data_IF_004801077066
#
_entry.id   IF_004801077066
#
_cell.length_a   1.000
_cell.length_b   1.000
_cell.length_c   1.000
_cell.angle_alpha   90.00
_cell.angle_beta   90.00
_cell.angle_gamma   90.00
#
_symmetry.space_group_name_H-M   'P 1'
#
loop_
_entity.id
_entity.type
_entity.pdbx_description
1 polymer ?
#
# COMPACT_ATOMS: atom_id res chain seq x y z
N UNK A 1 -12.12 -18.88 18.17
CA UNK A 1 -11.23 -18.61 19.36
C UNK A 1 -11.34 -18.25 20.85
N UNK A 2 -10.61 -18.47 21.56
CA UNK A 2 -11.49 -18.07 22.86
C UNK A 2 -10.79 -17.02 23.69
N UNK A 3 -11.21 -16.26 24.01
CA UNK A 3 -11.21 -15.25 24.92
C UNK A 3 -11.41 -14.82 26.22
N UNK A 4 -11.08 -14.60 26.89
CA UNK A 4 -11.95 -14.31 28.12
C UNK A 4 -11.65 -12.20 28.45
N UNK A 5 -12.91 -11.77 29.66
CA UNK A 5 -12.91 -10.31 29.79
C UNK A 5 -13.19 -10.06 31.24
N UNK A 6 -12.83 -9.21 31.93
CA UNK A 6 -13.66 -9.05 33.07
C UNK A 6 -14.77 -8.20 33.13
N UNK A 7 -15.70 -8.49 33.95
CA UNK A 7 -16.89 -7.84 34.11
C UNK A 7 -16.53 -7.72 35.96
N UNK A 8 -16.14 -6.44 36.67
CA UNK A 8 -16.59 -6.01 37.86
C UNK A 8 -15.91 -7.22 38.95
N UNK A 9 -15.69 -8.86 38.81
CA UNK A 9 -15.31 -9.36 39.82
C UNK A 9 -15.66 -11.04 39.37
N UNK A 10 -16.31 -11.05 38.08
CA UNK A 10 -15.84 -12.64 37.63
C UNK A 10 -15.56 -12.40 36.15
N UNK A 11 -15.00 -13.39 36.05
CA UNK A 11 -14.46 -13.62 34.42
C UNK A 11 -15.53 -14.33 33.57
N UNK A 12 -15.50 -13.36 32.55
CA UNK A 12 -16.44 -13.99 31.41
C UNK A 12 -15.72 -14.66 30.08
N UNK A 13 -15.45 -16.22 29.86
CA UNK A 13 -15.36 -16.91 28.80
C UNK A 13 -16.04 -16.64 27.45
N UNK A 14 -15.71 -15.94 26.30
CA UNK A 14 -16.41 -16.10 24.79
C UNK A 14 -15.63 -16.20 23.96
N UNK A 15 -16.41 -16.94 22.97
CA UNK A 15 -15.89 -17.37 21.61
C UNK A 15 -15.60 -15.84 20.54
N UNK A 16 -14.46 -15.76 20.04
CA UNK A 16 -13.97 -14.79 18.74
C UNK A 16 -14.20 -15.73 17.51
N UNK A 17 -15.10 -14.86 16.49
CA UNK A 17 -15.09 -15.17 15.36
C UNK A 17 -15.30 -14.04 14.13
N UNK A 18 -14.81 -14.71 13.19
CA UNK A 18 -14.85 -14.25 11.87
C UNK A 18 -15.64 -14.78 10.76
N UNK A 19 -16.72 -13.65 10.45
CA UNK A 19 -17.52 -14.12 9.33
C UNK A 19 -17.89 -12.82 8.31
N UNK A 20 -17.90 -12.87 7.15
CA UNK A 20 -18.58 -11.27 6.49
C UNK A 20 -18.00 -10.45 6.54
N UNK A 21 -16.57 -10.04 6.95
CA UNK A 21 -16.40 -8.56 7.18
C UNK A 21 -16.25 -8.20 8.60
N UNK A 22 -17.09 -9.26 10.03
CA UNK A 22 -17.09 -8.85 11.43
C UNK A 22 -16.15 -9.32 11.88
N UNK A 23 -15.81 -8.76 12.76
CA UNK A 23 -15.55 -10.00 14.46
C UNK A 23 -16.17 -10.18 15.18
N UNK A 24 -17.01 -11.30 15.56
CA UNK A 24 -18.03 -11.42 16.23
C UNK A 24 -17.64 -11.78 17.65
N UNK A 25 -18.04 -11.78 19.26
CA UNK A 25 -17.31 -12.17 19.91
C UNK A 25 -18.39 -12.40 20.66
N UNK A 26 -19.14 -13.53 21.13
CA UNK A 26 -20.14 -14.40 22.10
C UNK A 26 -19.90 -15.44 22.38
N UNK A 27 -20.50 -15.60 23.84
CA UNK A 27 -20.45 -17.33 25.00
C UNK A 27 -20.20 -17.82 23.71
N UNK A 28 -21.15 -18.37 22.24
CA UNK A 28 -21.32 -19.50 21.62
C UNK A 28 -22.03 -18.55 20.02
N UNK A 29 -21.74 -19.06 18.90
CA UNK A 29 -22.11 -18.60 17.40
C UNK A 29 -23.51 -18.05 17.23
N UNK A 30 -24.51 -18.75 18.13
CA UNK A 30 -26.17 -18.27 18.50
C UNK A 30 -26.28 -16.93 19.46
N UNK A 31 -25.41 -16.63 20.23
CA UNK A 31 -25.58 -15.93 21.15
C UNK A 31 -24.17 -14.52 21.54
N UNK A 32 -24.36 -14.09 20.02
CA UNK A 32 -23.60 -13.03 19.73
C UNK A 32 -23.44 -11.58 21.09
N UNK A 33 -22.63 -10.98 21.40
CA UNK A 33 -22.69 -10.00 22.55
C UNK A 33 -22.26 -8.59 21.56
N UNK A 34 -20.99 -8.82 21.05
CA UNK A 34 -20.47 -7.98 20.27
C UNK A 34 -20.00 -8.25 18.85
N UNK A 35 -20.80 -7.67 17.99
CA UNK A 35 -20.30 -7.40 16.15
C UNK A 35 -20.02 -6.22 15.51
N UNK A 36 -18.41 -6.39 15.76
CA UNK A 36 -17.69 -5.45 14.88
C UNK A 36 -17.59 -5.43 13.34
N UNK A 37 -17.84 -4.56 12.41
CA UNK A 37 -17.83 -4.66 11.35
C UNK A 37 -16.00 -4.25 11.29
N UNK A 38 -15.24 -4.74 10.13
CA UNK A 38 -13.88 -4.30 9.62
C UNK A 38 -14.30 -2.85 8.98
N UNK A 39 -13.77 -2.09 9.73
CA UNK A 39 -13.31 -0.33 9.11
C UNK A 39 -11.57 -0.23 9.18
N UNK A 40 -11.92 0.83 8.20
CA UNK A 40 -10.17 1.31 7.90
C UNK A 40 -10.35 2.43 9.02
N UNK A 41 -10.60 2.06 10.29
CA UNK A 41 -9.85 3.03 11.51
C UNK A 41 -9.60 2.02 12.72
N UNK A 42 -8.81 2.85 13.42
CA UNK A 42 -8.26 2.19 15.00
C UNK A 42 -9.43 1.66 15.36
N UNK A 43 -9.35 -0.38 15.34
CA UNK A 43 -10.13 -0.85 16.26
C UNK A 43 -8.96 -1.69 17.10
N UNK A 44 -8.16 -1.81 17.32
CA UNK A 44 -7.28 -3.08 17.99
C UNK A 44 -6.02 -2.81 18.36
N UNK A 45 -5.76 -2.79 19.74
CA UNK A 45 -4.88 -2.69 20.65
C UNK A 45 -4.10 -4.20 20.57
N UNK A 46 -2.91 -4.41 20.44
CA UNK A 46 -2.61 -5.54 20.69
C UNK A 46 -1.82 -5.72 22.07
N UNK A 47 -1.98 -6.22 22.78
CA UNK A 47 -0.75 -6.68 24.01
C UNK A 47 -0.16 -7.36 23.97
N UNK A 48 0.78 -7.07 23.63
CA UNK A 48 2.01 -7.95 23.56
C UNK A 48 3.34 -7.56 24.01
N UNK A 49 3.81 -8.30 25.21
CA UNK A 49 5.35 -8.11 25.92
C UNK A 49 6.05 -9.03 25.48
N UNK A 50 7.42 -9.09 25.65
CA UNK A 50 8.53 -10.54 25.69
C UNK A 50 8.06 -11.42 24.90
N UNK A 51 8.17 -11.05 23.46
CA UNK A 51 7.83 -11.79 22.18
C UNK A 51 6.25 -12.51 22.61
N UNK A 52 5.60 -12.56 23.03
CA UNK A 52 4.24 -13.09 23.08
C UNK A 52 2.98 -12.44 22.84
N UNK A 53 1.97 -12.35 23.04
CA UNK A 53 0.37 -12.03 22.71
C UNK A 53 -0.20 -12.57 23.98
N UNK A 54 -0.88 -11.54 24.60
CA UNK A 54 -1.29 -12.24 25.89
C UNK A 54 -2.87 -11.51 25.62
N UNK A 55 -3.34 -10.53 24.65
CA UNK A 55 -5.00 -10.61 24.44
C UNK A 55 -4.88 -9.67 23.24
N UNK A 56 -6.04 -8.54 23.68
CA UNK A 56 -6.01 -7.11 22.89
C UNK A 56 -7.06 -6.58 23.39
N UNK A 57 -7.01 -5.48 23.38
CA UNK A 57 -8.19 -4.33 23.34
C UNK A 57 -8.85 -4.07 22.26
N UNK A 58 -10.51 -3.52 22.48
CA UNK A 58 -10.99 -3.24 21.01
C UNK A 58 -11.80 -1.93 21.04
N UNK A 59 -11.51 -0.90 20.46
CA UNK A 59 -12.47 0.51 21.14
C UNK A 59 -13.97 0.07 20.89
N UNK A 60 -14.93 -0.17 21.61
CA UNK A 60 -16.17 -0.19 21.41
C UNK A 60 -16.76 0.88 22.08
N UNK A 61 -17.61 2.08 21.20
CA UNK A 61 -18.76 3.07 22.12
C UNK A 61 -18.33 4.14 22.58
N UNK A 62 -16.68 4.49 22.18
CA UNK A 62 -15.60 5.20 22.65
C UNK A 62 -14.99 4.38 23.91
N UNK A 63 -15.18 3.28 24.66
CA UNK A 63 -14.55 2.86 24.91
C UNK A 63 -13.42 1.17 25.11
N UNK A 64 -12.37 1.87 25.39
CA UNK A 64 -11.28 0.53 25.26
C UNK A 64 -12.12 -0.51 25.95
N UNK A 65 -12.01 -1.93 25.43
CA UNK A 65 -12.52 -2.97 26.14
C UNK A 65 -11.10 -4.17 25.90
N UNK A 66 -10.82 -4.85 27.08
CA UNK A 66 -9.36 -5.61 26.99
C UNK A 66 -10.27 -7.27 26.57
N UNK A 67 -9.32 -7.63 26.27
CA UNK A 67 -10.01 -9.23 26.00
C UNK A 67 -8.71 -10.19 25.79
N UNK A 68 -8.11 -10.79 26.85
CA UNK A 68 -7.31 -11.75 27.34
C UNK A 68 -7.53 -12.99 26.31
N UNK A 69 -6.04 -13.42 25.52
CA UNK A 69 -6.35 -14.85 24.73
C UNK A 69 -4.92 -14.88 24.51
N UNK A 70 -4.48 -16.64 24.94
CA UNK A 70 -3.23 -17.25 24.17
C UNK A 70 -2.66 -16.41 23.17
N UNK A 71 -1.22 -16.32 22.62
CA UNK A 71 -0.85 -16.00 22.04
C UNK A 71 -1.09 -16.69 20.80
N UNK A 72 -1.08 -18.00 20.46
CA UNK A 72 -1.68 -18.84 19.04
C UNK A 72 -3.31 -18.37 19.04
N UNK A 73 -3.98 -17.86 19.38
CA UNK A 73 -5.26 -17.60 18.98
C UNK A 73 -5.12 -15.92 18.92
N UNK A 74 -4.69 -15.34 19.26
CA UNK A 74 -4.40 -13.79 18.96
C UNK A 74 -3.24 -14.03 17.57
N UNK A 75 -2.46 -14.75 17.48
CA UNK A 75 -1.80 -14.96 16.26
C UNK A 75 -2.65 -15.30 14.68
N UNK A 76 -3.96 -16.30 15.67
CA UNK A 76 -4.79 -16.68 14.68
C UNK A 76 -5.92 -15.83 14.24
N UNK A 77 -6.23 -15.01 15.43
CA UNK A 77 -7.04 -13.72 14.80
C UNK A 77 -6.58 -12.91 14.61
N UNK A 78 -5.11 -12.64 14.35
CA UNK A 78 -4.79 -11.54 14.17
C UNK A 78 -4.36 -11.55 12.32
N UNK A 79 -3.76 -12.96 11.98
CA UNK A 79 -3.90 -13.21 10.49
C UNK A 79 -5.08 -13.55 9.91
N UNK A 80 -6.11 -13.93 10.44
CA UNK A 80 -7.53 -13.95 9.97
C UNK A 80 -8.04 -12.83 9.48
N UNK A 81 -7.65 -11.29 10.37
CA UNK A 81 -7.87 -9.98 9.94
C UNK A 81 -7.19 -9.47 8.49
N UNK A 82 -6.21 -9.84 8.21
CA UNK A 82 -5.54 -9.91 6.82
C UNK A 82 -5.61 -8.55 6.66
N UNK A 83 -4.68 -7.44 6.97
CA UNK A 83 -4.77 -6.12 6.78
C UNK A 83 -6.27 -5.52 6.57
N UNK A 84 -7.09 -5.96 6.83
CA UNK A 84 -8.55 -5.34 6.85
C UNK A 84 -9.34 -4.36 7.71
N UNK A 85 -7.98 -4.12 9.05
CA UNK A 85 -8.94 -3.52 9.74
C UNK A 85 -7.40 -2.73 10.77
N UNK A 86 -7.41 -1.54 11.23
CA UNK A 86 -6.39 -0.43 11.77
C UNK A 86 -6.27 -0.94 13.01
N UNK A 87 -4.50 -0.84 13.78
CA UNK A 87 -4.38 -1.41 14.52
C UNK A 87 -4.10 -0.10 15.26
N UNK A 88 -3.89 0.38 16.70
CA UNK A 88 -2.63 1.26 17.24
C UNK A 88 -1.40 0.38 17.71
N UNK A 89 -0.75 1.92 17.55
CA UNK A 89 0.88 1.22 18.06
C UNK A 89 1.66 0.10 17.43
N UNK A 90 2.61 0.95 16.22
CA UNK A 90 3.48 -0.32 15.75
C UNK A 90 4.73 -0.54 16.23
N UNK A 91 4.81 0.01 17.46
CA UNK A 91 6.05 -0.17 18.60
C UNK A 91 6.39 -1.32 18.81
N UNK A 92 5.19 -1.55 19.74
CA UNK A 92 5.36 -2.76 20.23
C UNK A 92 5.62 -4.30 19.45
N UNK A 93 4.90 -4.26 18.60
CA UNK A 93 5.39 -5.45 17.43
C UNK A 93 6.47 -5.38 16.19
N UNK A 94 7.29 -3.81 16.35
CA UNK A 94 8.14 -4.30 15.70
C UNK A 94 9.23 -2.76 16.29
N UNK A 95 10.58 -3.57 15.82
CA UNK A 95 11.70 -2.64 15.87
C UNK A 95 12.22 -2.27 14.47
N UNK A 96 12.29 -0.75 14.49
CA UNK A 96 13.12 0.26 13.80
C UNK A 96 14.59 0.16 13.71
N UNK A 97 15.07 -0.52 12.38
CA UNK A 97 16.07 -0.94 11.77
C UNK A 97 17.00 0.65 11.21
N UNK A 98 16.07 1.23 10.31
CA UNK A 98 16.98 2.15 9.28
C UNK A 98 15.59 3.07 8.65
N UNK A 99 16.13 4.54 8.27
CA UNK A 99 15.40 5.06 7.57
C UNK A 99 15.60 5.00 5.83
N UNK A 100 15.05 4.27 5.35
CA UNK A 100 15.90 4.16 3.57
C UNK A 100 15.41 5.49 2.28
N UNK A 101 14.33 5.62 3.03
CA UNK A 101 13.98 7.51 2.27
C UNK A 101 12.74 7.96 2.72
N UNK A 102 13.25 9.33 2.07
CA UNK A 102 11.91 10.32 2.64
C UNK A 102 11.23 10.82 1.16
N UNK A 103 9.81 10.65 1.19
CA UNK A 103 8.96 10.89 0.10
C UNK A 103 8.70 12.23 0.25
N UNK A 104 7.99 12.86 -0.43
CA UNK A 104 6.99 13.96 -0.68
C UNK A 104 6.04 14.16 0.81
N UNK A 105 5.38 13.10 1.06
CA UNK A 105 4.52 13.12 2.13
C UNK A 105 4.48 11.94 2.86
N UNK A 106 5.74 11.27 3.11
CA UNK A 106 6.03 10.18 3.97
C UNK A 106 7.22 9.49 3.98
N UNK A 107 7.48 9.05 5.35
CA UNK A 107 9.00 8.72 5.50
C UNK A 107 9.24 7.05 5.31
N UNK A 108 9.99 6.67 4.73
CA UNK A 108 10.22 5.32 4.37
C UNK A 108 11.22 4.37 5.55
N UNK A 109 10.88 3.82 6.43
CA UNK A 109 11.73 2.82 7.30
C UNK A 109 11.46 1.08 7.05
N UNK A 110 12.61 1.10 7.26
CA UNK A 110 13.47 -0.34 7.16
C UNK A 110 12.65 -0.65 8.53
N UNK A 111 11.89 -1.95 9.04
CA UNK A 111 11.61 -2.48 9.85
C UNK A 111 11.31 -3.97 10.86
N UNK A 112 11.57 -4.53 11.61
CA UNK A 112 11.56 -6.04 11.59
C UNK A 112 10.61 -6.37 12.90
N UNK A 113 10.01 -7.20 12.54
CA UNK A 113 8.41 -7.90 13.54
C UNK A 113 9.27 -8.48 14.05
N UNK A 114 8.40 -8.41 15.78
CA UNK A 114 9.22 -9.41 17.13
C UNK A 114 8.43 -10.45 17.02
N UNK A 115 7.46 -10.96 16.22
CA UNK A 115 6.91 -12.38 15.86
C UNK A 115 7.09 -13.16 14.88
N UNK A 116 7.48 -12.47 14.00
CA UNK A 116 8.39 -13.54 13.24
C UNK A 116 9.95 -13.47 12.16
N UNK A 117 10.64 -12.47 13.16
CA UNK A 117 11.85 -11.85 12.80
C UNK A 117 12.13 -11.78 11.51
N UNK A 118 11.28 -11.07 10.41
CA UNK A 118 10.98 -10.67 9.21
C UNK A 118 11.31 -9.40 9.39
N UNK A 119 12.21 -8.89 8.06
CA UNK A 119 12.33 -7.64 7.96
C UNK A 119 10.85 -7.01 7.06
N UNK A 120 10.40 -5.78 7.07
CA UNK A 120 9.01 -5.06 6.31
C UNK A 120 9.84 -3.65 6.09
N UNK A 121 8.65 -3.13 5.50
CA UNK A 121 8.93 -1.38 5.48
C UNK A 121 7.60 -1.24 5.37
N UNK A 122 7.92 -0.14 6.64
CA UNK A 122 7.17 0.63 7.20
C UNK A 122 6.86 2.12 6.37
N UNK A 123 5.68 2.42 5.66
CA UNK A 123 5.49 3.74 5.35
C UNK A 123 4.58 4.29 5.82
N UNK A 124 6.07 5.70 6.78
CA UNK A 124 4.90 6.38 7.58
C UNK A 124 4.47 8.10 6.66
N UNK A 125 3.12 7.98 7.57
CA UNK A 125 2.42 9.48 7.02
C UNK A 125 2.01 10.09 8.33
N UNK A 126 2.00 11.56 8.47
CA UNK A 126 2.27 12.24 9.21
C UNK A 126 0.61 13.09 9.21
N UNK A 127 -0.19 12.55 9.57
CA UNK A 127 -1.33 12.66 9.62
C UNK A 127 -2.18 14.46 9.87
N UNK A 128 -1.42 15.25 9.28
CA UNK A 128 -1.73 16.79 9.62
C UNK A 128 -2.34 17.55 8.60
N UNK A 129 -3.16 17.19 7.45
CA UNK A 129 -3.56 17.65 6.45
C UNK A 129 -4.95 16.74 6.00
N UNK A 130 -5.76 17.26 5.33
CA UNK A 130 -6.30 16.43 4.29
C UNK A 130 -6.26 15.64 3.28
N UNK A 131 -4.95 16.09 3.12
CA UNK A 131 -4.73 15.97 1.40
C UNK A 131 -3.53 14.57 1.81
N UNK A 132 -2.75 14.55 3.23
CA UNK A 132 -2.50 13.44 3.89
C UNK A 132 -3.13 12.15 3.99
N UNK A 133 -4.54 12.43 3.93
CA UNK A 133 -5.20 11.44 4.95
C UNK A 133 -5.69 10.85 3.50
N UNK A 134 -6.03 11.62 2.34
CA UNK A 134 -6.39 11.01 1.75
C UNK A 134 -5.68 10.25 1.08
N UNK A 135 -4.10 10.66 0.78
CA UNK A 135 -2.81 9.32 0.10
C UNK A 135 -3.05 8.23 0.96
N UNK A 136 -3.07 8.85 2.05
CA UNK A 136 -2.85 7.36 2.83
C UNK A 136 -4.25 5.88 3.04
N UNK A 137 -5.34 6.57 2.46
CA UNK A 137 -6.77 6.01 2.44
C UNK A 137 -6.89 5.54 1.47
N UNK A 138 -6.53 5.99 0.03
CA UNK A 138 -6.04 5.90 -1.02
C UNK A 138 -5.78 4.84 -1.51
N UNK A 139 -3.92 4.69 -0.69
CA UNK A 139 -3.14 3.97 -0.50
C UNK A 139 -3.64 2.44 0.08
N UNK A 140 -3.91 2.37 0.91
CA UNK A 140 -4.90 1.70 1.99
C UNK A 140 -5.74 0.79 1.42
N UNK A 141 -6.48 1.85 0.58
CA UNK A 141 -7.64 1.30 -0.41
C UNK A 141 -7.53 -0.20 -1.41
N UNK A 142 -6.45 0.80 -2.03
CA UNK A 142 -5.72 0.20 -3.50
C UNK A 142 -5.43 -1.44 -2.75
N UNK A 143 -4.43 -1.39 -1.98
CA UNK A 143 -3.23 -2.14 -1.25
C UNK A 143 -4.61 -3.43 -0.70
N UNK A 144 -5.57 -3.29 -0.14
CA UNK A 144 -6.39 -3.77 0.46
C UNK A 144 -7.44 -4.89 -0.90
N UNK A 145 -7.58 -4.18 -2.00
CA UNK A 145 -7.99 -4.67 -2.95
C UNK A 145 -7.32 -5.65 -3.86
N UNK A 146 -6.05 -4.76 -4.30
CA UNK A 146 -5.07 -5.40 -5.35
C UNK A 146 -4.22 -6.15 -4.74
N UNK A 147 -3.85 -7.59 -5.06
CA UNK A 147 -3.33 -8.73 -4.83
C UNK A 147 -2.61 -9.64 -5.90
N UNK A 148 -1.12 -9.08 -6.23
CA UNK A 148 -0.48 -9.53 -7.54
C UNK A 148 0.99 -10.09 -7.49
N UNK A 149 1.49 -10.91 -8.40
CA UNK A 149 2.69 -10.98 -7.82
C UNK A 149 3.90 -10.04 -8.30
N UNK A 150 3.19 -8.43 -9.06
CA UNK A 150 4.24 -7.35 -9.63
C UNK A 150 3.52 -6.33 -9.02
N UNK A 151 2.99 -6.39 -8.01
CA UNK A 151 2.44 -5.38 -6.95
C UNK A 151 2.77 -5.50 -5.37
N UNK A 152 2.84 -4.54 -4.77
CA UNK A 152 3.65 -4.74 -3.36
C UNK A 152 2.89 -5.24 -2.64
N UNK A 153 2.44 -6.55 -1.75
CA UNK A 153 1.87 -6.83 -0.44
C UNK A 153 1.85 -6.33 0.61
N UNK A 154 0.45 -5.79 1.12
CA UNK A 154 0.52 -5.02 2.51
C UNK A 154 0.33 -5.75 3.38
N UNK A 155 0.76 -6.09 4.20
CA UNK A 155 1.20 -7.22 5.77
C UNK A 155 -0.18 -6.53 6.59
N UNK A 156 -0.45 -4.90 6.81
CA UNK A 156 -1.12 -4.75 7.93
C UNK A 156 -1.06 -2.97 7.95
N UNK A 157 -1.82 -2.05 8.79
CA UNK A 157 -2.02 -0.66 8.66
C UNK A 157 -1.89 -0.23 10.40
N UNK A 158 -1.36 0.84 10.97
CA UNK A 158 -1.47 1.41 12.08
C UNK A 158 -1.95 2.67 11.71
N UNK A 159 -3.04 3.24 12.62
CA UNK A 159 -3.37 4.61 12.67
C UNK A 159 -3.53 5.03 14.00
N UNK A 160 -3.02 6.90 14.03
CA UNK A 160 -2.35 6.88 15.27
C UNK A 160 -3.25 8.55 14.84
N UNK A 161 -3.05 9.04 15.99
CA UNK A 161 -3.42 10.52 15.81
C UNK A 161 -2.70 11.86 15.13
N UNK A 162 -1.27 11.43 15.38
CA UNK A 162 -0.27 12.10 14.56
C UNK A 162 0.19 11.28 12.96
N UNK A 163 0.75 10.09 13.32
CA UNK A 163 1.27 9.55 12.36
C UNK A 163 0.83 7.91 12.37
N UNK A 164 0.58 7.85 10.88
CA UNK A 164 -0.55 6.29 10.42
C UNK A 164 0.81 5.56 9.54
N UNK A 165 0.77 4.41 9.59
CA UNK A 165 2.03 3.55 9.15
C UNK A 165 1.15 1.89 8.34
N UNK A 166 1.42 2.12 7.05
CA UNK A 166 1.68 0.86 5.98
C UNK A 166 2.36 0.16 6.31
N UNK A 167 2.35 -0.94 6.68
CA UNK A 167 3.25 -2.22 6.65
C UNK A 167 3.53 -3.01 5.52
N UNK A 168 4.54 -2.80 5.05
CA UNK A 168 4.16 -3.92 3.24
C UNK A 168 5.64 -4.65 3.42
N UNK A 169 5.73 -5.93 2.46
CA UNK A 169 6.72 -6.53 1.96
C UNK A 169 8.03 -6.02 1.81
N UNK A 170 9.10 -6.19 3.00
CA UNK A 170 10.40 -5.81 2.07
C UNK A 170 11.16 -6.13 0.88
N UNK A 171 11.14 -5.44 -0.31
CA UNK A 171 11.96 -5.98 -1.25
C UNK A 171 13.12 -5.79 -1.59
N UNK A 172 14.07 -6.89 -1.11
CA UNK A 172 15.58 -6.68 -1.25
C UNK A 172 15.59 -6.48 -2.65
N UNK A 173 16.16 -5.38 -3.32
CA UNK A 173 16.64 -4.83 -4.41
C UNK A 173 17.17 -3.20 -4.55
N UNK A 174 16.75 -2.97 -5.69
CA UNK A 174 16.66 -1.35 -6.42
C UNK A 174 15.60 -1.63 -6.54
N UNK A 175 15.14 0.23 -7.28
CA UNK A 175 14.54 0.54 -8.42
C UNK A 175 15.26 1.19 -9.54
N UNK A 176 14.10 0.70 -10.55
CA UNK A 176 14.39 0.68 -12.12
C UNK A 176 15.42 2.22 -12.41
N UNK A 177 14.81 3.34 -11.50
CA UNK A 177 15.54 4.47 -11.78
C UNK A 177 16.89 4.04 -11.83
N UNK A 178 17.62 3.53 -10.36
CA UNK A 178 18.84 3.24 -10.24
C UNK A 178 19.72 2.03 -10.86
N UNK A 179 19.11 1.17 -11.30
CA UNK A 179 19.26 0.09 -12.36
C UNK A 179 19.58 0.57 -13.75
N UNK A 180 18.44 1.70 -14.07
CA UNK A 180 18.52 2.89 -15.29
C UNK A 180 20.18 3.16 -15.40
N UNK A 181 20.46 3.83 -14.29
CA UNK A 181 21.43 4.86 -14.17
C UNK A 181 22.68 4.14 -14.23
N UNK A 182 22.90 3.09 -13.44
CA UNK A 182 24.16 2.33 -13.53
C UNK A 182 24.67 1.28 -14.58
N UNK A 183 23.49 1.07 -15.37
CA UNK A 183 24.08 -0.08 -16.21
C UNK A 183 23.70 0.45 -17.30
N UNK A 184 24.78 0.70 -17.93
CA UNK A 184 25.19 1.09 -19.37
C UNK A 184 24.70 0.51 -20.93
N UNK A 185 23.83 -0.53 -20.64
CA UNK A 185 23.47 -1.31 -22.07
C UNK A 185 21.81 -1.97 -21.40
N UNK A 186 21.20 -1.61 -21.46
CA UNK A 186 20.24 -2.71 -21.42
C UNK A 186 19.41 -3.68 -22.65
N UNK A 187 19.57 -4.80 -22.90
CA UNK A 187 19.42 -5.14 -24.08
C UNK A 187 17.49 -5.26 -24.41
N UNK A 188 17.72 -5.43 -25.37
CA UNK A 188 16.03 -5.50 -26.22
C UNK A 188 15.34 -6.29 -25.30
N UNK A 189 15.50 -7.39 -24.86
CA UNK A 189 14.88 -8.57 -24.26
C UNK A 189 14.78 -8.46 -22.96
N UNK A 190 15.85 -7.84 -22.35
CA UNK A 190 15.42 -7.08 -20.25
C UNK A 190 14.27 -5.59 -20.70
N UNK A 191 14.43 -4.99 -21.93
CA UNK A 191 13.42 -3.79 -21.98
C UNK A 191 11.66 -4.85 -22.00
N UNK A 192 11.94 -5.16 -22.56
CA UNK A 192 10.22 -6.43 -23.29
C UNK A 192 9.94 -7.00 -21.84
N UNK A 193 10.78 -7.73 -20.93
CA UNK A 193 10.91 -8.56 -19.57
C UNK A 193 10.11 -7.31 -18.80
N UNK A 194 10.50 -6.32 -18.46
CA UNK A 194 10.46 -5.01 -17.68
C UNK A 194 9.01 -4.69 -18.04
N UNK A 195 8.34 -3.68 -19.22
CA UNK A 195 7.45 -3.58 -20.03
C UNK A 195 6.28 -4.57 -19.64
N UNK A 196 6.79 -5.98 -20.08
CA UNK A 196 5.93 -7.01 -19.78
C UNK A 196 5.38 -7.00 -18.40
N UNK A 197 5.75 -6.79 -17.36
CA UNK A 197 5.79 -7.34 -16.17
C UNK A 197 4.82 -5.96 -15.24
N UNK A 198 5.20 -4.66 -15.84
CA UNK A 198 4.80 -3.86 -15.50
C UNK A 198 3.14 -3.73 -16.36
N UNK A 199 2.82 -4.39 -17.47
CA UNK A 199 1.74 -4.16 -18.22
C UNK A 199 0.90 -5.47 -17.52
N UNK A 200 1.59 -6.60 -17.14
CA UNK A 200 0.69 -7.32 -16.50
C UNK A 200 0.14 -7.38 -15.09
N UNK A 201 0.95 -6.41 -14.17
CA UNK A 201 0.26 -5.27 -13.27
C UNK A 201 -0.81 -4.41 -13.55
N UNK A 202 -0.16 -3.54 -14.28
CA UNK A 202 -1.46 -2.29 -14.75
C UNK A 202 -2.81 -3.34 -15.57
N UNK A 203 -2.42 -4.19 -16.43
CA UNK A 203 -3.94 -4.57 -16.50
C UNK A 203 -4.79 -5.89 -15.34
N UNK A 204 -4.06 -6.00 -14.44
CA UNK A 204 -4.94 -5.97 -13.55
C UNK A 204 -5.00 -5.12 -12.41
N UNK A 205 -4.53 -4.16 -12.06
CA UNK A 205 -4.89 -3.10 -11.41
C UNK A 205 -5.88 -2.65 -12.01
N UNK A 206 -6.18 -2.17 -13.65
CA UNK A 206 -7.05 -1.83 -14.49
C UNK A 206 -8.59 -2.58 -14.26
N UNK A 207 -8.49 -3.90 -14.56
CA UNK A 207 -9.82 -5.19 -14.58
C UNK A 207 -10.11 -4.74 -12.82
N UNK A 208 -9.30 -4.03 -11.96
CA UNK A 208 -9.91 -4.50 -10.91
C UNK A 208 -10.74 -2.77 -10.35
N UNK A 209 -10.65 -2.72 -11.66
CA UNK A 209 -11.41 -0.76 -10.92
C UNK A 209 -10.67 0.13 -10.88
N UNK A 210 -9.16 0.17 -10.85
CA UNK A 210 -8.42 1.16 -9.86
C UNK A 210 -7.57 2.05 -11.69
N UNK A 211 -6.97 3.35 -10.88
CA UNK A 211 -5.93 3.62 -11.88
C UNK A 211 -4.50 3.81 -11.06
N UNK A 212 -3.79 3.94 -11.27
CA UNK A 212 -2.38 3.85 -10.28
C UNK A 212 -1.66 5.61 -10.49
N UNK A 213 -1.50 6.16 -11.45
CA UNK A 213 -1.95 7.42 -11.52
C UNK A 213 -0.30 7.96 -11.28
N UNK A 214 1.05 6.98 -10.59
CA UNK A 214 1.78 7.52 -10.33
C UNK A 214 3.27 6.41 -11.03
N UNK A 215 3.30 5.97 -12.55
CA UNK A 215 3.85 4.51 -12.73
C UNK A 215 5.46 5.54 -13.44
N UNK A 216 6.07 5.46 -12.75
CA UNK A 216 7.50 5.64 -12.51
C UNK A 216 8.85 4.75 -12.27
N UNK A 217 9.99 5.03 -12.60
CA UNK A 217 11.44 4.12 -12.21
C UNK A 217 11.28 4.35 -11.08
N UNK A 218 11.15 5.00 -10.22
CA UNK A 218 11.14 5.35 -9.05
C UNK A 218 10.35 4.19 -7.86
N UNK A 219 9.20 4.01 -8.67
CA UNK A 219 8.12 3.62 -7.75
C UNK A 219 8.09 1.73 -8.04
N UNK A 220 9.10 1.87 -8.97
CA UNK A 220 9.47 0.03 -9.28
C UNK A 220 10.14 -0.49 -9.13
N UNK A 221 10.72 -1.68 -7.82
CA UNK A 221 11.69 -1.96 -7.30
C UNK A 221 11.91 -3.35 -7.95
N UNK A 222 13.25 -3.69 -8.67
CA UNK A 222 13.44 -5.41 -8.80
C UNK A 222 14.30 -5.92 -7.04
N UNK A 223 13.91 -7.09 -7.51
CA UNK A 223 14.64 -7.53 -6.45
C UNK A 223 15.85 -8.02 -6.90
N UNK A 224 16.46 -8.59 -5.84
CA UNK A 224 18.15 -8.31 -6.39
C UNK A 224 18.57 -9.74 -7.56
N UNK A 225 17.99 -10.42 -7.90
CA UNK A 225 18.21 -11.49 -9.05
C UNK A 225 17.92 -10.60 -10.85
N UNK A 226 17.06 -9.41 -10.58
CA UNK A 226 16.35 -8.54 -11.82
C UNK A 226 15.32 -9.22 -12.44
N UNK A 227 14.91 -10.18 -11.92
CA UNK A 227 13.67 -11.39 -12.61
C UNK A 227 12.82 -10.75 -12.68
N UNK A 228 12.32 -10.16 -11.46
CA UNK A 228 10.60 -9.81 -10.93
C UNK A 228 11.16 -8.40 -10.58
N UNK A 229 9.63 -7.86 -10.50
CA UNK A 229 9.65 -6.06 -10.48
C UNK A 229 8.34 -6.49 -9.65
N UNK A 230 8.67 -5.14 -8.81
CA UNK A 230 7.01 -4.55 -8.13
C UNK A 230 7.18 -3.66 -8.16
N UNK A 231 5.78 -3.02 -7.98
CA UNK A 231 5.09 -1.57 -7.78
C UNK A 231 4.91 -1.54 -6.35
N UNK A 232 5.77 -0.06 -6.33
CA UNK A 232 5.36 -0.22 -4.64
C UNK A 232 4.53 0.95 -4.21
N UNK A 233 4.27 1.87 -4.72
CA UNK A 233 3.69 3.01 -4.32
C UNK A 233 2.13 3.59 -4.92
N UNK A 234 1.52 3.25 -4.31
CA UNK A 234 -0.50 3.51 -4.69
C UNK A 234 -0.89 4.72 -4.12
N UNK A 235 -0.08 5.26 -3.57
CA UNK A 235 -0.95 6.96 -2.78
C UNK A 235 -1.45 8.05 -3.71
N UNK A 236 -1.32 7.79 -5.02
CA UNK A 236 -2.20 8.27 -6.11
C UNK A 236 -3.11 7.35 -6.64
N UNK A 237 -3.00 6.21 -6.32
CA UNK A 237 -4.14 5.39 -6.61
C UNK A 237 -5.39 6.02 -6.65
N UNK A 238 -6.36 5.15 -7.81
CA UNK A 238 -7.80 5.84 -7.51
C UNK A 238 -8.92 5.00 -7.72
N UNK A 239 -10.00 5.15 -7.62
CA UNK A 239 -11.10 4.10 -8.64
C UNK A 239 -11.32 4.64 -9.25
N UNK A 240 -11.42 4.26 -10.97
CA UNK A 240 -11.85 4.68 -12.32
C UNK A 240 -13.32 5.54 -12.41
N UNK A 241 -14.19 5.22 -11.31
CA UNK A 241 -15.25 6.06 -11.46
C UNK A 241 -15.55 7.22 -10.41
N UNK A 242 -14.04 7.67 -9.62
CA UNK A 242 -13.79 8.79 -8.29
C UNK A 242 -13.40 10.23 -9.53
N UNK A 243 -13.29 10.35 -10.53
CA UNK A 243 -13.10 11.51 -11.54
C UNK A 243 -12.04 12.65 -10.62
N UNK A 244 -11.18 11.90 -10.42
CA UNK A 244 -10.33 12.78 -9.72
C UNK A 244 -9.24 13.33 -10.71
N UNK A 245 -9.05 14.67 -10.70
CA UNK A 245 -8.29 15.30 -11.48
C UNK A 245 -6.45 15.76 -10.80
N UNK A 246 -5.61 16.02 -11.93
CA UNK A 246 -4.09 16.40 -11.45
C UNK A 246 -3.33 15.06 -10.19
N UNK A 247 -2.96 14.21 -10.90
CA UNK A 247 -1.91 13.79 -9.83
C UNK A 247 -1.10 12.68 -10.63
N UNK A 248 0.36 12.46 -10.17
CA UNK A 248 1.73 12.31 -11.03
C UNK A 248 2.39 12.62 -10.63
N UNK A 249 3.81 12.12 -11.14
CA UNK A 249 5.06 13.11 -11.00
C UNK A 249 5.16 13.59 -12.47
N UNK A 250 6.13 15.04 -12.44
CA UNK A 250 6.62 15.67 -13.59
C UNK A 250 7.38 15.11 -14.49
N UNK A 251 6.59 14.43 -15.77
CA UNK A 251 8.26 14.02 -16.53
C UNK A 251 7.00 12.40 -16.82
N UNK A 252 6.26 12.16 -16.16
CA UNK A 252 5.11 10.87 -16.21
C UNK A 252 3.84 11.35 -16.84
N UNK A 253 3.35 12.18 -16.14
CA UNK A 253 2.55 13.07 -16.20
C UNK A 253 1.57 12.71 -17.31
N UNK A 254 0.24 12.07 -18.02
CA UNK A 254 -0.42 12.54 -19.27
C UNK A 254 -1.03 13.67 -19.56
N UNK A 255 -0.98 14.14 -21.15
CA UNK A 255 -1.35 15.47 -21.71
C UNK A 255 -2.91 15.22 -21.15
N UNK A 256 -3.57 14.78 -21.53
CA UNK A 256 -5.04 14.48 -20.40
C UNK A 256 -5.20 15.11 -19.13
N UNK A 257 -4.36 14.70 -18.66
CA UNK A 257 -4.11 14.88 -16.68
C UNK A 257 -3.65 16.08 -16.55
N UNK A 258 -2.27 16.46 -17.02
CA UNK A 258 -2.11 17.87 -17.34
C UNK A 258 -3.14 18.89 -17.75
N UNK A 259 -3.77 18.72 -18.62
CA UNK A 259 -5.33 19.84 -18.99
C UNK A 259 -6.81 19.67 -18.10
N UNK A 260 -6.08 19.18 -16.64
CA UNK A 260 -7.35 18.75 -15.96
C UNK A 260 -8.25 17.68 -16.77
N UNK A 261 -8.06 17.23 -17.55
CA UNK A 261 -9.16 16.24 -17.80
C UNK A 261 -9.42 15.13 -16.93
N UNK A 262 -10.44 14.23 -16.66
CA UNK A 262 -10.75 13.70 -16.08
C UNK A 262 -9.36 12.25 -16.20
N UNK A 263 -8.72 11.78 -15.24
CA UNK A 263 -7.90 10.57 -15.61
C UNK A 263 -8.35 9.38 -15.90
N UNK A 264 -7.99 8.71 -17.31
CA UNK A 264 -8.35 7.19 -17.16
C UNK A 264 -7.33 6.31 -16.89
N UNK A 265 -7.52 5.14 -17.25
CA UNK A 265 -6.31 4.10 -17.18
C UNK A 265 -5.60 4.26 -18.24
N UNK A 266 -6.04 5.36 -19.05
CA UNK A 266 -4.50 5.48 -20.58
C UNK A 266 -3.28 5.48 -20.12
N UNK A 267 -3.67 7.21 -18.47
CA UNK A 267 -2.71 7.51 -17.88
C UNK A 267 -1.34 6.79 -17.60
N UNK A 268 -1.19 5.52 -17.13
CA UNK A 268 -0.69 4.86 -16.82
C UNK A 268 0.03 4.03 -18.00
N UNK A 269 -0.94 3.89 -19.34
CA UNK A 269 -0.14 3.66 -20.42
C UNK A 269 0.52 4.99 -20.90
N UNK A 270 0.90 6.08 -20.86
CA UNK A 270 1.34 7.31 -21.28
C UNK A 270 2.76 7.14 -20.41
N UNK A 271 2.54 6.80 -19.01
CA UNK A 271 3.84 6.89 -18.16
C UNK A 271 4.68 5.58 -18.55
N UNK A 272 4.39 4.34 -18.87
CA UNK A 272 4.73 3.19 -19.10
C UNK A 272 5.43 3.73 -20.36
N UNK A 273 4.69 4.48 -21.39
CA UNK A 273 5.45 5.20 -22.78
C UNK A 273 7.14 5.53 -22.44
N UNK A 274 6.78 6.79 -21.22
CA UNK A 274 7.62 7.56 -21.26
C UNK A 274 9.26 6.51 -20.52
N UNK A 275 8.63 5.43 -19.92
CA UNK A 275 9.64 4.72 -19.22
C UNK A 275 10.30 3.47 -20.37
N UNK A 276 9.96 3.73 -21.35
CA UNK A 276 10.10 2.91 -22.66
C UNK A 276 11.11 3.83 -23.51
N UNK A 277 10.97 4.77 -23.35
CA UNK A 277 11.67 6.28 -24.14
C UNK A 277 12.94 5.72 -23.76
N UNK A 278 13.06 6.49 -22.14
CA UNK A 278 14.11 6.26 -21.06
C UNK A 278 14.90 5.17 -21.31
N UNK A 279 14.18 3.77 -21.23
CA UNK A 279 14.61 2.97 -21.20
C UNK A 279 16.22 2.73 -22.55
N UNK A 280 15.47 3.16 -23.74
CA UNK A 280 15.70 3.24 -25.37
C UNK A 280 17.17 4.08 -25.17
N UNK A 281 16.62 5.66 -25.07
CA UNK A 281 17.39 6.65 -25.14
C UNK A 281 18.39 6.89 -24.34
N UNK A 282 18.32 6.62 -22.78
CA UNK A 282 18.64 7.29 -21.96
C UNK A 282 18.41 8.54 -21.47
N UNK A 283 17.35 9.07 -21.66
CA UNK A 283 16.90 10.35 -21.36
C UNK A 283 15.87 10.72 -20.81
N UNK A 284 15.48 11.41 -19.95
CA UNK A 284 13.99 11.90 -19.71
C UNK A 284 13.26 12.70 -20.86
N UNK A 285 12.53 12.16 -21.38
CA UNK A 285 11.23 12.35 -22.06
C UNK A 285 11.24 14.09 -22.14
N UNK A 286 11.43 13.97 -20.76
CA UNK A 286 10.65 15.77 -20.42
C UNK A 286 12.45 16.41 -20.26
N UNK A 287 13.55 15.90 -19.81
CA UNK A 287 14.94 16.59 -19.93
C UNK A 287 14.86 16.44 -21.98
N UNK A 288 14.44 15.91 -22.56
CA UNK A 288 14.78 16.19 -24.03
C UNK A 288 14.10 17.74 -24.34
N UNK A 289 12.67 17.85 -24.12
CA UNK A 289 12.03 18.86 -24.28
C UNK A 289 12.07 20.22 -23.77
N UNK A 290 13.29 20.74 -24.30
CA UNK A 290 12.64 22.89 -23.24
C UNK A 290 11.58 22.81 -23.64
N UNK A 291 10.81 23.42 -22.42
CA UNK A 291 9.72 24.10 -21.64
C UNK A 291 8.40 24.29 -22.56
N UNK A 292 8.77 24.48 -24.08
CA UNK A 292 7.74 25.30 -25.01
C UNK A 292 7.31 23.42 -25.86
N UNK A 293 8.16 22.66 -26.29
CA UNK A 293 8.18 21.47 -26.77
C UNK A 293 6.97 20.59 -26.41
N UNK A 294 6.79 20.72 -24.56
CA UNK A 294 6.12 19.81 -24.19
C UNK A 294 4.24 20.03 -24.64
N UNK A 295 4.04 21.36 -24.53
CA UNK A 295 2.64 22.19 -24.62
C UNK A 295 2.91 21.59 -26.59
N UNK A 296 3.10 21.72 -27.22
CA UNK A 296 3.60 21.51 -28.55
C UNK A 296 3.22 20.04 -29.15
N UNK A 297 3.78 18.98 -28.17
CA UNK A 297 3.00 17.62 -28.69
C UNK A 297 2.03 17.37 -27.69
N UNK A 298 1.66 17.94 -26.95
CA UNK A 298 0.19 18.25 -26.16
C UNK A 298 -0.85 18.73 -27.36
N UNK A 299 -0.40 19.69 -27.78
CA UNK A 299 -1.43 20.19 -28.68
C UNK A 299 -1.85 20.09 -30.27
N UNK A 300 -0.56 19.03 -30.56
CA UNK A 300 -0.51 18.69 -32.11
C UNK A 300 -1.01 17.25 -31.93
N UNK A 301 -2.58 17.56 -32.22
CA UNK A 301 -2.99 16.20 -32.44
C UNK A 301 -2.22 14.78 -33.20
N UNK A 302 -1.64 13.95 -32.39
CA UNK A 302 -1.28 12.90 -33.41
C UNK A 302 -2.70 12.05 -34.05
N UNK A 303 -3.16 12.52 -35.22
CA UNK A 303 -3.66 11.75 -36.27
C UNK A 303 -3.07 10.69 -36.40
N UNK A 304 -3.96 9.43 -35.53
CA UNK A 304 -3.37 8.25 -36.00
C UNK A 304 -4.35 8.16 -37.11
N UNK A 305 -3.55 8.15 -38.46
CA UNK A 305 -3.86 7.55 -39.80
C UNK A 305 -3.79 5.76 -39.20
N UNK A 306 -5.16 5.83 -39.25
CA UNK A 306 -5.71 4.40 -39.64
C UNK A 306 -5.18 3.67 -40.25
#
# INVERSE_FOLDING_TARGET
>A
MICKTKHYFFDHQYEVYIEEGYILIGKQKDSIKYKIAFQNKMLIFWIFQQGKFFGFKILLKEKWKQFDMNHENCLKLKNSLDGKIGYHKMDSLYKLLDTVGLGSYSEVLLIESYVDNKKYIAKKMAINSKNIVSFFNNELYALQNLKHKNIIEMKEFYVGFADSYIIMNYIEGESLAKYMRYNKKICVKEIINILKQILEALEYIHLNGFIHRDIKPENILFERDHKFLTIIDFGFATKIEKQEYNAGTPGYIAPEVFENVISTEKCDIFSLGCILYELQSKQQLLECMVRNCFKEILLKRFSWQT
#
